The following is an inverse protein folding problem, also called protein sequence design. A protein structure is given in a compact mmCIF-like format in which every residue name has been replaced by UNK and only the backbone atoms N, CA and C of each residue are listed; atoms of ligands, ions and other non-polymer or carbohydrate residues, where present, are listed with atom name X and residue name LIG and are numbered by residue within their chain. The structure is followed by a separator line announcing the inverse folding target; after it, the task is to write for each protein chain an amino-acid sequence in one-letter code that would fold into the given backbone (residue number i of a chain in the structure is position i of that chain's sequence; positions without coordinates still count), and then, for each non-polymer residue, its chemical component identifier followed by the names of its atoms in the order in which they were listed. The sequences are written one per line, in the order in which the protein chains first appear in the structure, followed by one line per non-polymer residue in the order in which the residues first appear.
data_IF_588372835990
#
_entry.id   IF_588372835990
#
_cell.length_a   1.000
_cell.length_b   1.000
_cell.length_c   1.000
_cell.angle_alpha   90.00
_cell.angle_beta   90.00
_cell.angle_gamma   90.00
#
_symmetry.space_group_name_H-M   'P 1'
#
loop_
_entity.id
_entity.type
_entity.pdbx_description
1 polymer ?
#
# COMPACT_ATOMS: atom_id res chain seq x y z
N UNK A 1 3.46 -26.47 -23.90
CA UNK A 1 2.92 -27.33 -22.75
C UNK A 1 1.79 -27.01 -22.86
N UNK A 2 0.98 -27.95 -23.16
CA UNK A 2 -0.56 -28.31 -23.56
C UNK A 2 -1.28 -28.34 -21.53
N UNK A 3 -2.21 -27.16 -21.81
CA UNK A 3 -2.81 -27.61 -20.98
C UNK A 3 -4.28 -28.48 -21.80
N UNK A 4 -4.34 -29.63 -20.98
CA UNK A 4 -5.67 -30.69 -21.27
C UNK A 4 -6.19 -30.45 -19.88
N UNK A 5 -7.54 -30.00 -20.05
CA UNK A 5 -8.81 -30.58 -18.93
C UNK A 5 -8.15 -30.54 -17.87
N UNK A 6 -8.48 -29.43 -16.96
CA UNK A 6 -8.42 -30.06 -15.57
C UNK A 6 -9.37 -29.83 -15.64
N UNK A 7 -9.90 -31.43 -15.05
CA UNK A 7 -11.37 -32.16 -14.28
C UNK A 7 -12.49 -30.86 -13.87
N UNK A 8 -13.70 -30.71 -14.59
CA UNK A 8 -14.64 -30.04 -13.48
C UNK A 8 -15.51 -30.57 -12.75
N UNK A 9 -14.58 -31.46 -11.90
CA UNK A 9 -15.37 -32.24 -10.60
C UNK A 9 -14.57 -32.31 -9.51
N UNK A 10 -13.57 -31.61 -9.49
CA UNK A 10 -12.25 -31.69 -8.06
C UNK A 10 -13.23 -31.30 -6.81
N UNK A 11 -13.85 -31.91 -6.16
CA UNK A 11 -14.80 -31.55 -4.49
C UNK A 11 -13.80 -30.45 -4.54
N UNK A 12 -14.49 -29.27 -3.99
CA UNK A 12 -14.38 -27.78 -4.18
C UNK A 12 -14.68 -27.41 -2.97
N UNK A 13 -16.22 -27.86 -2.05
CA UNK A 13 -16.86 -27.13 -1.12
C UNK A 13 -16.50 -27.62 -0.03
N UNK A 14 -15.38 -28.41 0.36
CA UNK A 14 -14.58 -28.58 1.93
C UNK A 14 -13.32 -27.81 2.00
N UNK A 15 -12.79 -27.46 0.76
CA UNK A 15 -11.64 -26.68 0.71
C UNK A 15 -11.93 -25.08 1.33
N UNK A 16 -12.85 -24.97 0.10
CA UNK A 16 -13.62 -23.60 0.67
C UNK A 16 -13.86 -22.62 2.25
N UNK A 17 -14.50 -24.23 3.12
CA UNK A 17 -15.29 -23.74 3.86
C UNK A 17 -13.99 -23.48 5.28
N UNK A 18 -12.83 -23.54 4.70
CA UNK A 18 -11.76 -23.46 5.60
C UNK A 18 -11.07 -22.19 5.55
N UNK A 19 -10.82 -21.43 4.45
CA UNK A 19 -9.84 -20.58 4.05
C UNK A 19 -9.82 -19.39 4.71
N UNK A 20 -9.14 -19.30 6.21
CA UNK A 20 -9.77 -18.05 6.88
C UNK A 20 -8.70 -16.68 6.14
N UNK A 21 -7.45 -16.79 5.80
CA UNK A 21 -6.71 -16.07 5.00
C UNK A 21 -5.91 -16.35 3.88
N UNK A 22 -5.92 -15.42 2.82
CA UNK A 22 -5.12 -15.25 1.78
C UNK A 22 -4.15 -14.21 1.24
N UNK A 23 -2.75 -14.84 1.38
CA UNK A 23 -1.95 -13.56 1.01
C UNK A 23 -1.57 -14.08 0.10
N UNK A 24 -1.34 -12.87 -1.11
CA UNK A 24 -1.14 -12.63 -2.31
C UNK A 24 -0.27 -11.68 -2.38
N UNK A 25 1.56 -12.22 -2.87
CA UNK A 25 2.46 -11.48 -2.77
C UNK A 25 2.87 -11.47 -4.50
N UNK A 26 3.23 -10.13 -4.93
CA UNK A 26 3.41 -9.75 -6.16
C UNK A 26 4.98 -9.01 -6.10
N UNK A 27 5.89 -9.39 -7.00
CA UNK A 27 6.88 -8.35 -7.40
C UNK A 27 6.59 -8.28 -8.50
N UNK A 28 7.11 -6.86 -9.09
CA UNK A 28 6.92 -6.22 -10.40
C UNK A 28 7.92 -5.22 -10.67
N UNK A 29 8.21 -6.18 -11.87
CA UNK A 29 9.85 -5.57 -13.00
C UNK A 29 9.36 -5.34 -14.08
N UNK A 30 10.40 -4.17 -14.84
CA UNK A 30 10.06 -3.73 -15.88
C UNK A 30 10.31 -4.71 -17.15
N UNK A 31 10.65 -5.95 -16.63
CA UNK A 31 10.89 -6.77 -17.69
C UNK A 31 9.78 -7.46 -17.87
N UNK A 32 9.34 -8.20 -18.97
CA UNK A 32 7.79 -8.96 -18.62
C UNK A 32 8.03 -9.42 -17.96
N UNK A 33 6.87 -9.76 -17.08
CA UNK A 33 6.83 -10.84 -16.24
C UNK A 33 6.50 -11.98 -16.66
N UNK A 34 6.92 -13.22 -16.48
CA UNK A 34 6.13 -14.78 -16.68
C UNK A 34 4.43 -14.54 -16.70
N UNK A 35 4.24 -13.77 -15.55
CA UNK A 35 2.70 -13.43 -15.33
C UNK A 35 1.92 -12.38 -15.27
N UNK A 36 1.09 -12.32 -16.53
CA UNK A 36 0.20 -11.18 -17.00
C UNK A 36 0.01 -10.72 -15.56
N UNK A 37 -0.96 -9.43 -15.69
CA UNK A 37 -2.09 -8.79 -15.45
C UNK A 37 -3.20 -9.99 -15.77
N UNK A 38 -3.40 -10.51 -16.27
CA UNK A 38 -4.47 -11.29 -16.78
C UNK A 38 -4.51 -12.54 -16.24
N UNK A 39 -3.16 -12.87 -16.31
CA UNK A 39 -3.20 -14.31 -14.95
C UNK A 39 -3.38 -14.21 -13.60
N UNK A 40 -2.95 -13.03 -13.11
CA UNK A 40 -3.25 -12.31 -11.78
C UNK A 40 -5.13 -12.40 -11.64
N UNK A 41 -5.12 -11.66 -12.05
CA UNK A 41 -6.77 -11.76 -12.57
C UNK A 41 -7.67 -12.91 -12.53
N UNK A 42 -7.26 -13.94 -13.24
CA UNK A 42 -8.20 -15.02 -13.20
C UNK A 42 -7.90 -16.13 -12.13
N UNK A 43 -6.56 -15.85 -11.27
CA UNK A 43 -6.18 -16.36 -9.85
C UNK A 43 -7.05 -15.48 -9.07
N UNK A 44 -7.53 -13.99 -9.23
CA UNK A 44 -7.77 -13.15 -8.16
C UNK A 44 -9.37 -13.75 -8.41
N UNK A 45 -9.74 -13.80 -9.35
CA UNK A 45 -11.56 -14.43 -9.59
C UNK A 45 -11.76 -15.68 -8.98
N UNK A 46 -11.19 -16.26 -9.18
CA UNK A 46 -10.75 -17.78 -8.89
C UNK A 46 -10.79 -17.84 -7.26
N UNK A 47 -9.95 -17.40 -6.80
CA UNK A 47 -9.88 -17.14 -5.54
C UNK A 47 -11.02 -16.80 -4.62
N UNK A 48 -11.78 -15.53 -5.15
CA UNK A 48 -12.75 -14.67 -5.06
C UNK A 48 -13.25 -15.54 -5.26
N UNK A 49 -14.19 -16.06 -6.29
CA UNK A 49 -15.22 -17.38 -6.23
C UNK A 49 -14.98 -18.95 -5.26
N UNK A 50 -13.93 -19.37 -4.70
CA UNK A 50 -13.71 -20.11 -3.66
C UNK A 50 -14.26 -19.73 -2.29
N UNK A 51 -13.97 -18.51 -2.17
CA UNK A 51 -14.53 -17.92 -0.85
C UNK A 51 -15.98 -17.60 -0.99
N UNK A 52 -16.21 -16.75 -1.90
CA UNK A 52 -17.65 -16.65 -1.69
C UNK A 52 -18.67 -17.26 -1.99
N UNK A 53 -18.48 -18.91 -2.40
CA UNK A 53 -19.00 -20.45 -2.49
C UNK A 53 -19.47 -20.38 -0.33
N UNK A 54 -18.21 -20.17 0.09
CA UNK A 54 -18.20 -20.42 1.81
C UNK A 54 -19.59 -19.45 1.86
N UNK A 55 -21.00 -20.17 1.52
CA UNK A 55 -22.13 -19.01 2.60
C UNK A 55 -22.21 -18.98 3.88
N UNK A 56 -21.22 -19.87 4.66
CA UNK A 56 -21.58 -20.06 5.61
C UNK A 56 -20.46 -19.55 7.00
N UNK A 57 -19.41 -19.38 6.73
CA UNK A 57 -18.60 -19.12 7.18
C UNK A 57 -17.29 -17.64 7.20
N UNK A 58 -17.28 -16.83 7.53
CA UNK A 58 -15.73 -15.46 7.38
C UNK A 58 -15.79 -15.47 6.00
N UNK A 59 -15.93 -14.51 5.20
CA UNK A 59 -15.62 -13.97 4.33
C UNK A 59 -13.64 -13.73 4.84
N UNK A 60 -13.23 -14.61 3.98
CA UNK A 60 -11.58 -14.72 4.65
C UNK A 60 -10.47 -13.20 4.63
N UNK A 61 -9.62 -13.49 5.37
CA UNK A 61 -8.74 -12.20 5.27
C UNK A 61 -7.82 -12.09 4.31
N UNK A 62 -7.87 -11.12 3.80
CA UNK A 62 -6.74 -10.88 1.82
C UNK A 62 -6.02 -9.92 2.68
N UNK A 63 -4.53 -10.14 2.48
CA UNK A 63 -3.82 -9.80 2.64
C UNK A 63 -2.82 -9.36 1.24
N UNK A 64 -2.45 -8.41 0.07
CA UNK A 64 -2.19 -7.74 -0.85
C UNK A 64 -0.83 -7.56 -0.36
N UNK A 65 0.55 -8.00 -0.99
CA UNK A 65 1.86 -7.32 -0.96
C UNK A 65 2.46 -7.12 -2.18
N UNK A 66 2.43 -6.02 -2.59
CA UNK A 66 3.29 -5.22 -3.98
C UNK A 66 4.68 -4.56 -3.75
N UNK A 67 5.52 -5.63 -3.82
CA UNK A 67 6.77 -5.28 -4.34
C UNK A 67 7.14 -4.74 -5.38
N UNK A 68 7.88 -3.45 -5.56
CA UNK A 68 8.35 -2.78 -7.13
C UNK A 68 9.68 -2.65 -6.93
N UNK A 69 10.52 -3.66 -7.90
CA UNK A 69 11.59 -3.74 -8.29
C UNK A 69 11.88 -2.72 -9.79
N UNK A 70 10.46 -1.91 -10.49
CA UNK A 70 11.23 -1.43 -11.54
C UNK A 70 11.93 -0.14 -11.16
N UNK A 71 12.62 0.65 -12.30
CA UNK A 71 13.65 1.38 -12.55
C UNK A 71 12.42 2.84 -12.51
N UNK A 72 11.62 2.51 -12.83
CA UNK A 72 10.50 3.46 -13.29
C UNK A 72 9.84 4.22 -11.92
N UNK A 73 9.76 3.18 -10.76
CA UNK A 73 9.30 3.62 -9.03
C UNK A 73 7.60 3.78 -9.69
N UNK A 74 6.59 3.54 -8.44
CA UNK A 74 5.20 3.42 -8.54
C UNK A 74 4.98 5.15 -8.33
N UNK A 75 5.45 6.30 -9.01
CA UNK A 75 5.07 7.76 -9.22
C UNK A 75 3.62 8.18 -9.78
N UNK A 76 3.51 9.18 -10.10
CA UNK A 76 2.47 9.39 -10.71
C UNK A 76 2.67 8.77 -12.39
N UNK A 77 1.38 8.12 -12.83
CA UNK A 77 1.48 8.21 -14.38
C UNK A 77 0.48 8.87 -14.83
N UNK A 78 0.48 9.10 -16.27
CA UNK A 78 -0.38 9.92 -16.36
C UNK A 78 -1.32 9.06 -17.13
N UNK A 79 -2.89 9.54 -17.85
CA UNK A 79 -3.81 8.28 -18.28
C UNK A 79 -3.29 7.44 -19.34
N UNK A 80 -2.56 8.37 -20.72
CA UNK A 80 -1.67 7.67 -21.46
C UNK A 80 -0.68 6.75 -21.22
N UNK A 81 -0.15 6.78 -20.09
CA UNK A 81 1.00 5.55 -19.45
C UNK A 81 0.83 4.66 -18.45
N UNK A 82 -0.67 4.39 -18.29
CA UNK A 82 -1.27 3.82 -17.48
C UNK A 82 -1.56 2.16 -18.13
N UNK A 83 -1.91 2.66 -18.67
CA UNK A 83 -2.60 1.24 -20.00
C UNK A 83 -1.60 0.21 -20.27
N UNK A 84 -0.73 0.84 -21.05
CA UNK A 84 0.87 0.19 -21.43
C UNK A 84 1.80 -0.46 -20.27
N UNK A 85 1.80 0.36 -18.97
CA UNK A 85 2.62 -0.11 -18.13
C UNK A 85 1.84 -0.85 -16.77
N UNK A 86 0.42 -1.17 -17.29
CA UNK A 86 0.07 -1.67 -16.23
C UNK A 86 0.52 -3.13 -15.57
N UNK A 87 1.54 -3.92 -16.14
CA UNK A 87 2.19 -4.97 -15.80
C UNK A 87 3.13 -5.00 -14.09
N UNK A 88 3.55 -3.57 -14.39
CA UNK A 88 4.45 -2.66 -13.56
C UNK A 88 3.96 -1.50 -12.79
N UNK A 89 2.70 -1.47 -12.71
CA UNK A 89 1.91 -0.53 -11.76
C UNK A 89 0.81 -1.40 -10.74
N UNK A 90 1.23 -0.76 -9.98
CA UNK A 90 0.45 -1.20 -8.15
C UNK A 90 -1.11 -0.98 -8.34
N UNK A 91 -1.09 0.05 -8.85
CA UNK A 91 -3.02 0.58 -8.72
C UNK A 91 -3.64 -0.68 -9.43
N UNK A 92 -3.26 -1.08 -10.43
CA UNK A 92 -3.67 -2.57 -11.78
C UNK A 92 -4.35 -3.43 -10.86
N UNK A 93 -3.14 -3.59 -9.88
CA UNK A 93 -3.83 -5.41 -8.98
C UNK A 93 -4.45 -4.41 -7.96
N UNK A 94 -4.21 -3.47 -7.24
CA UNK A 94 -5.03 -3.45 -5.75
C UNK A 94 -6.89 -2.93 -6.83
N UNK A 95 -6.65 -2.61 -8.16
CA UNK A 95 -8.25 -1.85 -8.86
C UNK A 95 -8.92 -3.42 -9.18
N UNK A 96 -7.97 -4.50 -9.68
CA UNK A 96 -8.39 -5.71 -9.66
C UNK A 96 -9.18 -6.85 -8.74
N UNK A 97 -8.41 -6.58 -7.67
CA UNK A 97 -8.99 -7.19 -6.19
C UNK A 97 -10.26 -6.28 -6.05
N UNK A 98 -10.46 -4.77 -5.61
CA UNK A 98 -11.69 -4.71 -5.53
C UNK A 98 -12.81 -4.62 -6.71
N UNK A 99 -12.55 -4.97 -7.86
CA UNK A 99 -13.50 -5.73 -9.02
C UNK A 99 -13.96 -6.54 -8.62
N UNK A 100 -13.07 -7.29 -7.80
CA UNK A 100 -13.99 -8.80 -7.52
C UNK A 100 -14.88 -8.76 -5.98
N UNK A 101 -14.96 -7.19 -5.80
CA UNK A 101 -15.89 -7.17 -4.33
C UNK A 101 -15.05 -7.64 -2.81
N UNK A 102 -13.53 -7.98 -3.08
CA UNK A 102 -12.80 -8.83 -2.20
C UNK A 102 -12.48 -7.45 -1.46
N UNK A 103 -12.88 -7.96 0.17
CA UNK A 103 -12.37 -7.02 0.96
C UNK A 103 -11.11 -7.02 1.39
N UNK A 104 -9.92 -5.99 1.33
CA UNK A 104 -8.70 -6.18 1.87
C UNK A 104 -8.27 -6.15 3.08
N UNK A 105 -7.81 -6.76 3.91
CA UNK A 105 -7.43 -7.07 5.26
C UNK A 105 -6.47 -5.60 5.59
N UNK A 106 -5.45 -5.82 4.89
CA UNK A 106 -3.80 -6.02 4.77
C UNK A 106 -3.63 -5.12 2.98
N UNK A 107 -2.87 -3.97 2.83
CA UNK A 107 -2.21 -3.90 1.77
C UNK A 107 -0.93 -3.30 2.34
N UNK A 108 -0.02 -4.24 1.91
CA UNK A 108 1.64 -3.79 1.68
C UNK A 108 1.83 -2.80 0.80
N UNK A 109 2.83 -1.98 0.47
CA UNK A 109 3.36 -1.30 -0.53
C UNK A 109 4.55 -1.41 0.17
N UNK A 110 5.15 -1.46 -1.25
CA UNK A 110 7.14 -1.74 -1.30
C UNK A 110 7.96 -1.69 -2.24
N UNK A 111 8.85 -0.90 -1.96
CA UNK A 111 10.24 -0.24 -2.69
C UNK A 111 10.97 -1.20 -2.74
N UNK A 112 11.00 -2.13 -3.86
CA UNK A 112 12.44 -3.07 -3.17
C UNK A 112 13.42 -2.67 -4.01
N UNK A 113 13.59 -1.54 -4.54
CA UNK A 113 14.91 -0.95 -4.99
C UNK A 113 15.42 0.25 -3.97
N UNK A 114 14.48 0.61 -2.99
CA UNK A 114 15.06 1.85 -1.58
C UNK A 114 16.11 1.88 -1.16
N UNK A 115 16.78 2.90 -1.15
CA UNK A 115 18.07 3.21 -0.19
C UNK A 115 17.46 3.38 1.35
N UNK A 116 17.96 2.38 2.05
CA UNK A 116 17.50 3.48 3.15
C UNK A 116 17.96 4.90 3.68
N UNK A 117 16.77 5.50 4.15
CA UNK A 117 16.68 6.92 4.59
C UNK A 117 18.28 7.37 5.27
N UNK A 118 18.73 6.78 6.10
CA UNK A 118 20.08 7.09 6.18
C UNK A 118 21.22 7.34 5.90
N UNK A 119 21.31 6.40 4.68
CA UNK A 119 22.26 6.16 3.83
C UNK A 119 22.40 7.74 2.76
N UNK A 120 23.27 8.73 3.04
CA UNK A 120 22.80 10.15 2.73
C UNK A 120 24.63 9.91 1.93
N UNK A 121 24.43 9.88 0.76
CA UNK A 121 26.07 10.13 0.05
C UNK A 121 25.49 9.34 -1.34
N UNK A 122 25.23 10.66 -2.04
CA UNK A 122 24.83 10.90 -3.29
C UNK A 122 24.41 10.43 -4.83
N UNK A 123 23.70 11.51 -5.31
CA UNK A 123 22.83 10.96 -6.88
C UNK A 123 22.00 10.17 -7.04
N UNK A 124 21.43 9.42 -6.07
CA UNK A 124 20.53 8.68 -6.22
C UNK A 124 18.81 9.16 -6.00
N UNK A 125 18.06 9.23 -7.50
CA UNK A 125 17.14 9.67 -7.65
C UNK A 125 16.22 9.38 -6.57
N UNK A 126 15.52 10.01 -5.38
CA UNK A 126 14.04 9.48 -4.83
C UNK A 126 13.17 9.07 -5.42
N UNK A 127 13.09 7.17 -4.78
CA UNK A 127 11.78 7.12 -5.90
C UNK A 127 10.16 7.24 -4.74
N UNK A 128 9.02 7.92 -5.19
CA UNK A 128 7.93 8.00 -4.73
C UNK A 128 7.30 7.38 -5.21
N UNK A 129 6.36 6.85 -4.22
CA UNK A 129 4.81 6.55 -4.10
C UNK A 129 3.61 7.44 -4.92
N UNK A 130 2.94 7.11 -5.21
CA UNK A 130 1.55 8.33 -5.77
C UNK A 130 0.54 7.64 -5.27
N UNK A 131 0.15 8.32 -3.95
CA UNK A 131 -0.92 7.94 -3.43
C UNK A 131 -2.31 8.28 -3.82
N UNK A 132 -2.61 6.68 -4.76
CA UNK A 132 -4.08 6.39 -5.35
C UNK A 132 -5.16 6.63 -4.06
N UNK A 133 -6.70 6.86 -4.58
CA UNK A 133 -7.46 6.86 -3.66
C UNK A 133 -7.89 5.04 -2.93
N UNK A 134 -8.09 3.66 -4.20
CA UNK A 134 -8.25 2.87 -3.59
C UNK A 134 -7.05 2.03 -2.26
N UNK A 135 -5.98 2.72 -2.45
CA UNK A 135 -5.05 2.16 -1.56
C UNK A 135 -6.17 2.66 -0.12
N UNK A 136 -6.53 3.32 0.27
CA UNK A 136 -7.68 3.16 0.95
C UNK A 136 -8.72 2.41 1.37
N UNK A 137 -9.27 1.24 0.33
CA UNK A 137 -9.67 0.45 0.63
C UNK A 137 -9.25 -1.28 1.29
N UNK A 138 -8.61 -0.92 2.22
CA UNK A 138 -8.53 -1.91 3.02
C UNK A 138 -8.13 -1.51 4.36
N UNK A 139 -8.27 -2.34 5.33
CA UNK A 139 -8.31 -1.94 7.15
C UNK A 139 -7.47 -1.68 7.66
N UNK A 140 -5.97 -2.43 6.87
CA UNK A 140 -4.33 -1.91 7.66
C UNK A 140 -3.15 -1.29 6.23
N UNK A 141 -2.87 -0.54 6.33
CA UNK A 141 -2.27 0.12 4.75
C UNK A 141 -0.56 0.03 5.62
N UNK A 142 0.05 -0.70 4.58
CA UNK A 142 1.41 -0.28 4.95
C UNK A 142 2.56 -0.06 4.15
N UNK A 143 3.29 0.91 4.47
CA UNK A 143 3.84 1.84 3.00
C UNK A 143 5.62 1.80 3.35
N UNK A 144 6.12 1.09 2.72
CA UNK A 144 7.41 0.96 2.79
C UNK A 144 7.89 1.90 1.32
N UNK A 145 7.24 3.23 1.41
CA UNK A 145 7.99 3.40 0.13
C UNK A 145 8.07 5.19 0.42
N UNK A 146 8.66 5.96 0.07
CA UNK A 146 8.55 7.34 0.44
C UNK A 146 7.47 7.84 -0.32
N UNK A 147 6.81 8.57 0.51
CA UNK A 147 5.26 9.22 -0.30
C UNK A 147 5.64 10.81 -0.56
N UNK A 148 5.93 11.02 -1.83
CA UNK A 148 6.35 12.13 -2.78
C UNK A 148 4.85 13.09 -3.46
N UNK A 149 3.65 12.60 -4.25
CA UNK A 149 2.65 12.83 -4.52
C UNK A 149 1.17 12.11 -3.98
N UNK A 150 0.46 12.91 -3.90
CA UNK A 150 -0.80 12.15 -2.99
C UNK A 150 -1.71 12.88 -3.79
N UNK A 151 -3.00 12.21 -4.37
CA UNK A 151 -3.91 12.67 -5.13
C UNK A 151 -5.10 13.56 -5.20
N UNK A 152 -4.87 14.63 -5.51
CA UNK A 152 -5.70 15.61 -5.04
C UNK A 152 -6.96 15.32 -4.44
N UNK A 153 -7.55 15.77 -3.77
CA UNK A 153 -8.53 15.69 -2.92
C UNK A 153 -9.92 15.80 -3.47
N UNK A 154 -10.21 16.75 -4.58
CA UNK A 154 -11.02 17.81 -5.26
C UNK A 154 -11.80 16.79 -6.24
N UNK A 155 -11.01 15.57 -6.66
CA UNK A 155 -11.67 14.87 -7.19
C UNK A 155 -13.13 13.48 -6.78
N UNK A 156 -12.37 13.40 -5.30
CA UNK A 156 -13.30 12.36 -5.03
C UNK A 156 -14.32 12.49 -3.49
N UNK A 157 -14.53 13.57 -3.55
CA UNK A 157 -15.29 14.35 -2.34
C UNK A 157 -16.33 13.59 -1.59
N UNK A 158 -16.94 12.65 -2.32
CA UNK A 158 -18.20 11.95 -2.31
C UNK A 158 -17.76 10.35 -1.94
N UNK A 159 -16.27 10.27 -2.47
CA UNK A 159 -15.86 8.66 -2.05
C UNK A 159 -15.28 8.39 -0.61
N UNK A 160 -16.87 7.83 -0.10
CA UNK A 160 -16.04 7.36 1.63
C UNK A 160 -15.60 6.07 1.63
N UNK A 161 -14.30 6.23 2.44
CA UNK A 161 -13.46 4.86 2.84
C UNK A 161 -13.41 4.71 3.98
N UNK A 162 -14.50 4.09 4.46
CA UNK A 162 -15.00 3.92 5.92
C UNK A 162 -13.82 2.24 5.99
N UNK A 163 -13.39 1.85 5.29
CA UNK A 163 -13.05 0.51 6.14
C UNK A 163 -11.24 0.57 6.50
N UNK A 164 -10.66 1.99 6.23
CA UNK A 164 -8.90 2.09 6.52
C UNK A 164 -9.08 2.27 7.96
N UNK A 165 -8.36 1.39 8.65
CA UNK A 165 -8.74 1.91 10.43
C UNK A 165 -6.59 2.17 10.92
N UNK A 166 -6.12 1.31 10.36
CA UNK A 166 -4.69 1.56 10.52
C UNK A 166 -3.66 2.19 8.96
N UNK A 167 -2.92 2.85 9.37
CA UNK A 167 -1.90 3.23 8.49
C UNK A 167 -0.55 3.04 9.10
N UNK A 168 0.34 2.37 8.30
CA UNK A 168 1.43 2.30 8.85
C UNK A 168 2.73 2.63 7.81
N UNK A 169 3.66 3.01 8.16
CA UNK A 169 4.60 4.36 7.29
C UNK A 169 6.02 4.05 8.06
N UNK A 170 6.69 2.79 7.19
CA UNK A 170 8.11 1.93 7.49
C UNK A 170 9.40 2.72 6.71
N UNK A 171 9.84 3.19 7.61
CA UNK A 171 11.46 3.78 7.46
C UNK A 171 10.82 4.71 5.97
N UNK A 172 10.18 5.31 6.16
CA UNK A 172 9.88 6.38 4.76
C UNK A 172 9.21 8.13 5.22
N UNK A 173 10.03 8.53 4.05
CA UNK A 173 10.03 10.09 4.38
C UNK A 173 8.39 10.27 3.90
N UNK A 174 7.65 11.09 4.34
CA UNK A 174 6.43 12.13 4.07
C UNK A 174 6.88 13.28 3.69
N UNK A 175 6.79 13.62 2.11
CA UNK A 175 7.79 14.78 1.97
C UNK A 175 6.18 15.91 2.43
N UNK A 176 5.24 15.62 1.78
CA UNK A 176 3.91 16.85 2.13
C UNK A 176 2.95 15.80 3.04
N UNK A 177 3.33 16.30 4.75
CA UNK A 177 2.79 15.75 5.50
C UNK A 177 1.17 16.28 5.04
N UNK A 178 1.00 17.53 5.38
CA UNK A 178 -0.43 18.07 5.26
C UNK A 178 -0.95 17.15 4.30
N UNK A 179 -0.59 17.06 2.67
CA UNK A 179 -1.40 16.62 1.64
C UNK A 179 -1.81 14.80 1.90
N UNK A 180 -0.89 14.34 2.79
CA UNK A 180 -0.98 12.92 3.16
C UNK A 180 -2.20 13.36 3.91
N UNK A 181 -1.90 13.80 4.85
CA UNK A 181 -2.77 14.01 6.46
C UNK A 181 -4.43 14.19 5.93
N UNK A 182 -4.25 15.19 5.16
CA UNK A 182 -5.61 15.49 3.91
C UNK A 182 -6.35 14.12 3.59
N UNK A 183 -5.51 13.85 2.90
CA UNK A 183 -5.55 12.45 2.08
C UNK A 183 -6.46 11.41 3.01
N UNK A 184 -6.12 10.98 4.22
CA UNK A 184 -6.18 10.40 4.98
C UNK A 184 -7.33 10.90 5.66
N UNK A 185 -7.97 11.86 5.71
CA UNK A 185 -8.88 12.63 6.64
C UNK A 185 -10.61 12.22 5.83
N UNK A 186 -10.27 11.39 4.60
CA UNK A 186 -11.70 11.32 3.63
C UNK A 186 -11.86 9.64 4.15
N UNK A 187 -10.93 8.97 5.12
CA UNK A 187 -11.39 7.45 5.82
C UNK A 187 -11.60 7.78 7.18
N UNK A 188 -13.16 7.80 7.26
CA UNK A 188 -13.59 7.89 8.72
C UNK A 188 -13.32 7.23 9.60
N UNK A 189 -13.00 5.92 9.85
CA UNK A 189 -12.87 4.99 10.28
C UNK A 189 -11.24 5.01 10.92
N UNK A 190 -9.96 5.67 10.41
CA UNK A 190 -8.96 5.95 10.78
C UNK A 190 -8.57 6.00 12.56
N UNK A 191 -8.00 5.02 12.78
CA UNK A 191 -7.80 4.95 14.02
C UNK A 191 -6.57 5.00 14.93
N UNK A 192 -5.84 5.13 14.18
CA UNK A 192 -4.33 5.17 14.23
C UNK A 192 -3.55 5.30 12.72
N UNK A 193 -2.14 6.20 13.23
CA UNK A 193 -1.18 6.51 11.90
C UNK A 193 -0.06 5.73 12.78
N UNK A 194 0.48 4.94 12.59
CA UNK A 194 1.87 4.58 12.68
C UNK A 194 3.20 5.12 12.01
N UNK A 195 4.19 5.46 12.91
CA UNK A 195 5.57 5.90 11.95
C UNK A 195 6.38 4.86 12.78
N UNK A 196 7.18 4.04 11.81
CA UNK A 196 7.89 3.22 12.45
C UNK A 196 9.67 3.36 11.97
N UNK A 197 10.25 3.88 13.10
CA UNK A 197 11.50 4.72 13.09
C UNK A 197 12.31 3.44 12.86
N UNK A 198 13.46 4.07 11.79
CA UNK A 198 14.07 3.24 11.66
C UNK A 198 15.70 2.99 12.73
N UNK A 199 15.59 2.01 13.15
CA UNK A 199 16.47 1.67 13.71
C UNK A 199 17.87 2.59 14.38
N UNK A 200 18.46 2.56 13.01
CA UNK A 200 19.38 3.74 13.29
C UNK A 200 19.57 5.09 13.02
N UNK A 201 17.83 5.24 12.58
CA UNK A 201 17.37 6.80 13.10
C UNK A 201 17.33 7.26 14.40
N UNK A 202 16.49 5.58 15.27
CA UNK A 202 16.36 5.84 16.83
C UNK A 202 17.79 6.38 17.71
N UNK A 203 18.92 5.63 17.32
CA UNK A 203 19.77 6.15 17.99
C UNK A 203 20.69 7.79 17.45
N UNK A 204 20.74 7.84 16.10
CA UNK A 204 20.57 9.36 15.81
C UNK A 204 19.97 10.33 16.64
N UNK A 205 18.66 10.29 16.76
CA UNK A 205 17.94 11.04 17.41
C UNK A 205 18.18 11.41 18.99
N UNK A 206 18.88 10.34 19.46
CA UNK A 206 19.18 10.03 21.11
C UNK A 206 20.86 11.19 20.68
N UNK A 207 21.15 11.37 19.44
CA UNK A 207 22.45 11.71 19.65
C UNK A 207 22.78 13.05 18.45
N UNK A 208 21.70 13.78 17.92
CA UNK A 208 21.76 14.97 17.13
C UNK A 208 21.57 16.21 17.98
N UNK A 209 21.81 17.30 17.44
CA UNK A 209 21.61 18.38 17.89
C UNK A 209 20.13 19.10 17.39
N UNK A 210 19.11 20.20 17.83
CA UNK A 210 17.82 20.17 17.51
C UNK A 210 17.86 20.84 16.06
N UNK A 211 19.10 21.54 15.64
CA UNK A 211 19.57 21.67 14.30
C UNK A 211 18.92 20.47 13.15
N UNK A 212 19.47 19.16 13.46
CA UNK A 212 19.55 18.24 12.63
C UNK A 212 17.76 18.04 12.11
N UNK A 213 16.65 18.52 13.28
CA UNK A 213 15.70 18.04 12.89
C UNK A 213 14.82 18.93 12.24
N UNK A 214 15.14 20.15 11.64
CA UNK A 214 14.77 21.04 11.18
C UNK A 214 14.92 20.64 9.56
N UNK A 215 15.47 19.47 9.25
CA UNK A 215 15.77 19.18 7.97
C UNK A 215 14.16 18.16 7.60
N UNK A 216 14.13 18.50 6.56
CA UNK A 216 12.52 17.33 5.96
C UNK A 216 12.41 16.39 5.85
N UNK A 217 13.56 15.57 5.93
CA UNK A 217 14.24 14.14 6.00
C UNK A 217 13.97 13.89 7.48
N UNK A 218 14.36 14.07 8.39
CA UNK A 218 14.21 13.67 9.96
C UNK A 218 12.99 13.75 10.49
N UNK A 219 12.42 15.39 10.29
CA UNK A 219 10.84 15.72 10.25
C UNK A 219 9.90 14.64 10.64
N UNK A 220 10.19 13.68 9.39
CA UNK A 220 9.28 12.29 9.60
C UNK A 220 9.21 11.29 10.61
N UNK A 221 10.02 11.56 11.20
CA UNK A 221 10.52 10.53 12.52
C UNK A 221 10.51 11.34 13.54
N UNK A 222 9.82 12.19 14.45
CA UNK A 222 9.73 13.18 15.37
C UNK A 222 8.30 13.62 15.09
N UNK A 223 7.29 13.56 16.46
CA UNK A 223 6.22 13.97 16.81
C UNK A 223 6.26 15.34 16.15
N UNK A 224 7.58 16.45 16.49
CA UNK A 224 7.18 18.18 15.81
C UNK A 224 7.66 17.87 14.31
N UNK A 225 7.37 17.22 13.23
CA UNK A 225 7.41 17.32 12.38
C UNK A 225 5.65 16.68 11.84
N UNK A 226 5.16 16.33 12.57
CA UNK A 226 3.36 16.21 12.56
C UNK A 226 2.46 16.93 13.15
N UNK A 227 2.71 18.70 13.16
CA UNK A 227 2.01 19.50 14.03
C UNK A 227 0.49 19.38 13.31
N UNK A 228 0.43 19.50 11.99
CA UNK A 228 -0.99 19.17 11.41
C UNK A 228 -1.81 18.07 11.66
N UNK A 229 -0.84 17.28 12.73
CA UNK A 229 -2.09 15.83 12.59
C UNK A 229 -3.70 16.09 13.23
N UNK A 230 -3.27 16.75 14.55
CA UNK A 230 -4.76 16.77 14.86
C UNK A 230 -5.47 17.97 14.60
N UNK A 231 -4.92 18.74 13.38
CA UNK A 231 -5.89 19.42 12.18
C UNK A 231 -6.55 18.60 11.68
N UNK A 232 -6.31 17.78 11.26
CA UNK A 232 -7.16 16.68 10.08
C UNK A 232 -7.43 15.58 10.73
N UNK A 233 -7.17 14.58 11.83
CA UNK A 233 -7.19 13.35 12.24
C UNK A 233 -7.48 13.44 13.80
N UNK A 234 -8.34 14.20 14.00
CA UNK A 234 -8.81 14.14 15.93
C UNK A 234 -8.97 12.97 15.71
N UNK A 235 -9.79 12.27 15.65
CA UNK A 235 -9.86 11.02 16.35
C UNK A 235 -9.08 10.11 16.48
N UNK A 236 -7.80 10.37 15.59
CA UNK A 236 -7.06 8.97 15.19
C UNK A 236 -6.10 9.37 16.45
N UNK A 237 -4.97 8.64 16.22
CA UNK A 237 -3.66 8.59 17.29
C UNK A 237 -2.68 9.05 16.27
N UNK A 238 -1.54 9.30 16.47
CA UNK A 238 -0.12 9.39 15.92
C UNK A 238 0.50 8.63 17.03
N UNK A 239 0.97 7.31 16.61
CA UNK A 239 1.98 6.63 17.32
C UNK A 239 3.62 6.41 16.57
N UNK A 240 4.67 6.67 17.21
CA UNK A 240 6.12 6.05 16.68
C UNK A 240 6.22 4.85 17.20
N UNK A 241 6.61 4.00 16.80
CA UNK A 241 7.24 3.00 16.63
C UNK A 241 8.90 2.40 16.65
#
# INVERSE_FOLDING_TARGET
MQLSSVSRNFCSRNLACNVKLIKLSLTLYDAPSPITCFDFRVLSHFLACLVSISKFTFAGKWHLKLTDMTIRAQGWFSPSEIRPLRASTFIFYVRTILEWGVQIHTLELIDGLKVPPYVIGGTQKRRFLYMHHEYKECEKLVIHYDIGIVTPHYLHNKIKHDQLQLVQIEESHVIYKDDFLKYLWSASNIKSVHIVVPHHGAKRRNTCRPVCYGRVEFACFVEGGWLSFLKHLRHASLVFI
#
